data_IF_099231006878
#
_entry.id   IF_099231006878
#
_cell.length_a   1.000
_cell.length_b   1.000
_cell.length_c   1.000
_cell.angle_alpha   90.00
_cell.angle_beta   90.00
_cell.angle_gamma   90.00
#
_symmetry.space_group_name_H-M   'P 1'
#
loop_
_entity.id
_entity.type
_entity.pdbx_description
1 polymer ?
#
# COMPACT_ATOMS: atom_id res chain seq x y z
N UNK A 1 40.99 -40.71 -19.28
CA UNK A 1 41.24 -40.60 -17.69
C UNK A 1 39.43 -41.09 -17.05
N UNK A 2 39.48 -42.09 -16.42
CA UNK A 2 38.03 -41.78 -15.92
C UNK A 2 38.32 -41.74 -15.08
N UNK A 3 37.16 -41.04 -14.21
CA UNK A 3 37.70 -39.92 -13.03
C UNK A 3 35.67 -40.51 -12.42
N UNK A 4 35.77 -40.55 -10.93
CA UNK A 4 35.01 -40.68 -9.84
C UNK A 4 34.80 -39.50 -9.23
N UNK A 5 33.33 -38.99 -9.06
CA UNK A 5 33.73 -37.70 -8.24
C UNK A 5 32.35 -37.72 -7.83
N UNK A 6 31.86 -37.37 -6.45
CA UNK A 6 30.68 -36.99 -6.42
C UNK A 6 30.65 -35.25 -6.01
N UNK A 7 29.53 -35.03 -6.79
CA UNK A 7 28.88 -33.84 -6.79
C UNK A 7 27.83 -33.17 -6.10
N UNK A 8 27.81 -32.81 -5.10
CA UNK A 8 26.85 -31.98 -4.07
C UNK A 8 26.40 -30.36 -4.58
N UNK A 9 25.39 -30.80 -4.97
CA UNK A 9 23.88 -29.61 -5.52
C UNK A 9 23.31 -28.92 -4.29
N UNK A 10 23.05 -27.81 -4.68
CA UNK A 10 22.39 -26.91 -3.73
C UNK A 10 21.48 -25.91 -4.12
N UNK A 11 20.25 -26.03 -3.92
CA UNK A 11 19.49 -24.77 -4.17
C UNK A 11 18.55 -24.38 -3.18
N UNK A 12 18.89 -22.66 -2.66
CA UNK A 12 18.13 -21.88 -2.06
C UNK A 12 16.65 -21.79 -2.60
N UNK A 13 15.79 -21.80 -1.64
CA UNK A 13 14.38 -21.56 -2.29
C UNK A 13 13.11 -20.60 -1.62
N UNK A 14 14.25 -19.92 -0.94
CA UNK A 14 13.37 -18.65 -0.11
C UNK A 14 12.40 -18.35 -0.79
N UNK A 15 12.61 -18.07 -2.22
CA UNK A 15 11.46 -16.72 -3.03
C UNK A 15 10.85 -17.30 -4.06
N UNK A 16 10.71 -19.05 -3.66
CA UNK A 16 9.55 -19.55 -3.81
C UNK A 16 8.61 -20.13 -2.95
N UNK A 17 7.12 -19.62 -3.79
CA UNK A 17 5.90 -19.39 -3.11
C UNK A 17 5.50 -20.90 -2.71
N UNK A 18 5.96 -21.95 -3.12
CA UNK A 18 5.63 -23.28 -2.60
C UNK A 18 6.60 -24.57 -2.64
N UNK A 19 7.54 -24.80 -1.90
CA UNK A 19 8.15 -26.16 -2.04
C UNK A 19 7.34 -27.83 -1.75
N UNK A 20 6.23 -28.02 -1.72
CA UNK A 20 5.15 -28.85 -1.13
C UNK A 20 5.32 -30.03 -1.83
N UNK A 21 5.38 -29.84 -3.46
CA UNK A 21 5.32 -31.05 -4.45
C UNK A 21 6.57 -31.43 -4.52
N UNK A 22 7.78 -31.21 -3.51
CA UNK A 22 9.29 -31.12 -3.46
C UNK A 22 10.41 -30.47 -3.82
N UNK A 23 11.43 -30.93 -4.04
CA UNK A 23 12.24 -29.65 -4.68
C UNK A 23 13.14 -30.79 -5.31
N UNK A 24 13.54 -30.75 -6.33
CA UNK A 24 14.26 -32.21 -7.55
C UNK A 24 15.44 -31.35 -8.00
N UNK A 25 16.50 -32.45 -8.57
CA UNK A 25 17.76 -31.99 -9.18
C UNK A 25 17.43 -32.99 -10.87
N UNK A 26 17.16 -32.20 -11.73
CA UNK A 26 17.73 -33.33 -13.28
C UNK A 26 18.79 -32.72 -13.54
N UNK A 27 18.88 -33.57 -14.86
CA UNK A 27 20.26 -33.14 -15.30
C UNK A 27 20.54 -34.45 -16.72
N UNK A 28 21.40 -33.54 -17.75
CA UNK A 28 21.16 -34.39 -19.07
C UNK A 28 21.72 -36.00 -18.71
N UNK A 29 22.66 -36.43 -17.83
CA UNK A 29 22.73 -37.27 -18.02
C UNK A 29 22.52 -38.73 -17.47
N UNK A 30 21.10 -38.57 -16.65
CA UNK A 30 19.97 -39.41 -16.83
C UNK A 30 18.34 -38.79 -16.93
N UNK A 31 18.12 -37.92 -16.95
CA UNK A 31 16.80 -37.22 -17.67
C UNK A 31 15.96 -37.79 -16.29
N UNK A 32 16.61 -37.82 -15.13
CA UNK A 32 15.80 -38.73 -13.69
C UNK A 32 15.77 -37.47 -12.85
N UNK A 33 14.43 -37.04 -12.56
CA UNK A 33 14.16 -36.37 -11.49
C UNK A 33 14.67 -36.80 -9.76
N UNK A 34 15.43 -36.26 -9.13
CA UNK A 34 16.21 -36.73 -8.19
C UNK A 34 15.66 -35.85 -7.09
N UNK A 35 15.24 -36.56 -6.18
CA UNK A 35 15.08 -35.37 -4.92
C UNK A 35 15.65 -34.89 -4.12
N UNK A 36 15.82 -33.88 -3.89
CA UNK A 36 16.87 -33.34 -2.95
C UNK A 36 16.23 -32.97 -1.85
N UNK A 37 17.22 -33.19 -0.59
CA UNK A 37 16.67 -33.05 1.03
C UNK A 37 16.85 -31.87 1.67
N UNK A 38 15.64 -31.15 2.05
CA UNK A 38 16.11 -30.02 3.08
C UNK A 38 17.67 -29.85 3.92
N UNK A 39 17.91 -29.40 4.04
CA UNK A 39 19.12 -29.28 5.14
C UNK A 39 19.08 -28.48 6.28
N UNK A 40 17.99 -27.35 5.90
CA UNK A 40 17.74 -26.35 6.94
C UNK A 40 17.61 -25.15 6.34
N UNK A 41 16.58 -24.18 6.72
CA UNK A 41 15.95 -22.72 6.20
C UNK A 41 15.54 -23.48 4.33
N UNK A 42 15.10 -22.94 3.89
CA UNK A 42 15.42 -22.98 2.41
C UNK A 42 16.25 -23.36 1.54
N UNK A 43 17.17 -24.45 2.06
CA UNK A 43 18.41 -24.73 1.25
C UNK A 43 18.11 -26.50 1.39
N UNK A 44 18.11 -26.59 0.12
CA UNK A 44 17.50 -28.44 -0.33
C UNK A 44 19.27 -28.56 -1.26
N UNK A 45 19.76 -30.26 -0.84
CA UNK A 45 21.14 -30.70 -1.17
C UNK A 45 20.59 -31.88 -2.17
N UNK A 46 21.46 -32.25 -3.03
CA UNK A 46 21.21 -33.63 -3.19
C UNK A 46 22.76 -34.22 -3.94
N UNK A 47 23.53 -35.05 -3.78
CA UNK A 47 24.37 -35.34 -4.63
C UNK A 47 24.35 -36.68 -5.39
N UNK A 48 25.00 -36.19 -6.08
CA UNK A 48 25.42 -36.92 -7.33
C UNK A 48 26.38 -37.58 -7.77
N UNK A 49 26.69 -38.80 -8.17
CA UNK A 49 28.20 -39.39 -8.54
C UNK A 49 28.61 -39.47 -9.82
N UNK A 50 29.24 -38.72 -10.41
CA UNK A 50 29.50 -38.77 -11.87
C UNK A 50 30.80 -39.95 -12.11
N UNK A 51 30.62 -40.91 -13.17
CA UNK A 51 31.52 -41.37 -13.37
C UNK A 51 31.86 -41.66 -14.95
N UNK A 52 32.64 -41.35 -15.29
CA UNK A 52 33.09 -40.83 -17.24
C UNK A 52 34.47 -39.64 -17.55
N UNK A 53 34.44 -39.47 -18.42
CA UNK A 53 35.39 -38.74 -18.97
C UNK A 53 35.19 -37.56 -18.44
N UNK A 54 36.12 -36.16 -18.46
CA UNK A 54 35.65 -34.87 -18.27
C UNK A 54 34.46 -34.52 -19.42
N UNK A 55 33.23 -33.76 -19.08
CA UNK A 55 32.59 -33.59 -20.35
C UNK A 55 31.13 -32.71 -19.23
N UNK A 56 31.14 -31.75 -20.01
CA UNK A 56 29.93 -30.54 -19.60
C UNK A 56 28.16 -31.16 -19.73
N UNK A 57 27.96 -30.94 -18.72
CA UNK A 57 26.15 -31.22 -18.94
C UNK A 57 25.61 -30.16 -18.38
N UNK A 58 24.54 -29.90 -19.13
CA UNK A 58 23.42 -29.57 -18.27
C UNK A 58 22.47 -30.10 -17.39
N UNK A 59 22.00 -29.15 -16.20
CA UNK A 59 20.96 -29.21 -15.53
C UNK A 59 19.89 -28.28 -15.00
N UNK A 60 19.37 -28.83 -13.72
CA UNK A 60 18.15 -27.94 -13.46
C UNK A 60 17.69 -28.15 -11.93
N UNK A 61 17.34 -27.33 -11.10
CA UNK A 61 16.45 -27.69 -10.57
C UNK A 61 14.58 -27.24 -10.84
N UNK A 62 14.28 -27.88 -9.61
CA UNK A 62 12.83 -28.48 -9.85
C UNK A 62 12.40 -28.37 -8.46
N UNK A 63 10.65 -27.44 -8.77
CA UNK A 63 9.64 -27.57 -7.83
C UNK A 63 8.20 -28.88 -7.99
N UNK A 64 9.15 -30.16 -8.50
CA UNK A 64 8.01 -31.03 -9.05
C UNK A 64 8.70 -32.03 -9.72
N UNK A 65 8.52 -33.59 -9.71
CA UNK A 65 8.97 -34.51 -10.74
C UNK A 65 8.67 -34.01 -11.67
N UNK A 66 8.10 -33.24 -12.52
CA UNK A 66 7.97 -32.83 -14.11
C UNK A 66 8.27 -31.99 -14.33
N UNK A 67 8.69 -32.00 -15.50
CA UNK A 67 8.78 -30.79 -16.85
C UNK A 67 8.74 -29.00 -16.60
N UNK A 68 7.49 -29.31 -16.37
CA UNK A 68 6.32 -28.42 -16.63
C UNK A 68 7.04 -27.19 -14.81
N UNK A 69 7.75 -27.87 -14.01
CA UNK A 69 8.14 -27.45 -12.82
C UNK A 69 9.57 -27.02 -13.23
N UNK A 70 10.73 -27.22 -13.79
CA UNK A 70 11.83 -26.68 -14.09
C UNK A 70 11.60 -25.33 -14.35
N UNK A 71 12.77 -25.22 -13.42
CA UNK A 71 13.54 -23.74 -13.49
C UNK A 71 14.11 -23.10 -14.88
N UNK A 72 13.77 -22.03 -15.17
CA UNK A 72 14.06 -21.39 -16.86
C UNK A 72 15.45 -21.29 -16.72
N UNK A 73 16.21 -21.14 -15.79
CA UNK A 73 17.87 -21.65 -16.19
C UNK A 73 18.07 -22.24 -16.27
N UNK A 74 19.19 -22.57 -17.71
CA UNK A 74 19.94 -23.98 -17.98
C UNK A 74 21.34 -23.33 -17.11
N UNK A 75 21.62 -24.41 -16.71
CA UNK A 75 22.96 -24.52 -15.23
C UNK A 75 23.90 -25.75 -16.58
N UNK A 76 25.25 -25.29 -16.08
CA UNK A 76 25.80 -26.05 -16.97
C UNK A 76 27.22 -26.67 -15.64
N UNK A 77 27.30 -28.10 -15.53
CA UNK A 77 28.60 -28.28 -15.21
C UNK A 77 29.89 -29.63 -15.81
N UNK A 78 30.53 -29.01 -15.75
CA UNK A 78 31.89 -30.01 -16.20
C UNK A 78 32.17 -31.17 -15.31
N UNK A 79 32.31 -32.44 -15.39
CA UNK A 79 32.26 -33.59 -15.06
C UNK A 79 34.28 -33.25 -13.83
N UNK A 80 33.89 -33.24 -12.83
CA UNK A 80 34.75 -32.88 -11.41
C UNK A 80 35.88 -33.92 -11.58
N UNK A 81 37.42 -33.92 -11.64
CA UNK A 81 37.98 -34.54 -10.87
C UNK A 81 38.46 -34.95 -9.33
N UNK A 82 37.85 -34.52 -8.68
CA UNK A 82 37.37 -34.76 -7.15
C UNK A 82 36.38 -34.12 -7.00
N UNK A 83 35.19 -34.94 -5.59
CA UNK A 83 34.43 -34.68 -5.15
C UNK A 83 34.37 -32.85 -4.46
N UNK A 84 33.01 -32.17 -5.26
CA UNK A 84 32.78 -31.32 -4.94
C UNK A 84 31.48 -30.51 -4.72
N UNK A 85 31.54 -29.46 -3.54
CA UNK A 85 30.32 -28.80 -3.23
C UNK A 85 30.06 -28.05 -4.25
N UNK A 86 29.15 -27.34 -5.16
CA UNK A 86 28.66 -26.56 -5.51
C UNK A 86 28.13 -25.14 -4.72
N UNK A 87 29.01 -23.84 -4.77
CA UNK A 87 27.84 -22.97 -4.06
C UNK A 87 26.26 -23.33 -4.08
N UNK A 88 26.11 -22.72 -2.80
CA UNK A 88 24.15 -22.37 -2.74
C UNK A 88 23.59 -21.27 -3.83
N UNK A 89 22.59 -21.51 -4.74
CA UNK A 89 22.18 -20.53 -5.63
C UNK A 89 20.58 -20.52 -5.35
N UNK A 90 19.90 -19.11 -5.99
CA UNK A 90 19.16 -19.08 -6.01
C UNK A 90 17.89 -19.75 -6.73
N UNK A 91 16.99 -20.46 -6.62
CA UNK A 91 16.00 -21.00 -7.84
C UNK A 91 15.75 -20.21 -8.58
N UNK A 92 15.93 -20.19 -10.11
CA UNK A 92 15.62 -19.39 -11.30
C UNK A 92 16.55 -17.68 -11.14
N UNK A 93 18.02 -18.31 -9.94
CA UNK A 93 18.95 -17.66 -10.10
C UNK A 93 21.04 -17.94 -10.59
N UNK A 94 21.28 -17.40 -10.69
CA UNK A 94 22.75 -17.65 -11.04
C UNK A 94 23.28 -17.23 -9.84
N UNK A 95 22.75 -16.23 -9.22
CA UNK A 95 23.63 -15.78 -7.57
C UNK A 95 22.83 -16.91 -6.49
N UNK A 96 23.29 -15.84 -5.41
CA UNK A 96 22.87 -16.68 -4.51
C UNK A 96 21.15 -15.81 -4.01
N UNK A 97 20.35 -16.00 -2.78
CA UNK A 97 19.19 -15.67 -2.86
C UNK A 97 19.64 -14.44 -2.16
N UNK A 98 19.00 -12.94 -2.54
CA UNK A 98 18.88 -11.88 -1.70
C UNK A 98 18.70 -12.53 -0.43
N UNK A 99 19.31 -12.00 0.97
CA UNK A 99 19.33 -12.22 2.34
C UNK A 99 17.92 -11.28 1.89
N UNK A 100 16.51 -12.19 3.05
CA UNK A 100 15.49 -11.66 3.45
C UNK A 100 15.57 -10.72 4.94
N UNK A 101 15.98 -9.05 4.19
CA UNK A 101 16.22 -7.99 4.64
C UNK A 101 14.83 -7.03 5.01
N UNK A 102 14.79 -7.05 6.46
CA UNK A 102 13.75 -6.14 6.55
C UNK A 102 14.52 -5.65 7.28
N UNK A 103 13.59 -3.99 6.89
CA UNK A 103 14.22 -2.47 7.74
C UNK A 103 13.07 -1.79 8.39
N UNK A 104 13.24 -1.45 9.80
CA UNK A 104 11.91 -0.94 10.24
C UNK A 104 11.77 0.53 9.64
N UNK A 105 10.93 0.44 9.35
CA UNK A 105 9.98 2.02 8.58
C UNK A 105 8.82 2.40 9.44
N UNK A 106 9.17 3.54 9.65
CA UNK A 106 7.89 4.37 10.52
C UNK A 106 6.86 5.48 9.45
N UNK A 107 5.74 5.45 9.74
CA UNK A 107 4.73 6.02 9.12
C UNK A 107 4.04 6.85 10.02
N UNK A 108 4.17 8.26 9.71
CA UNK A 108 3.29 9.36 11.23
C UNK A 108 1.67 9.96 10.15
N UNK A 109 0.94 10.16 10.67
CA UNK A 109 0.04 11.12 10.00
C UNK A 109 -0.32 12.16 11.26
N UNK A 110 0.09 13.54 11.16
CA UNK A 110 0.12 14.44 11.64
C UNK A 110 -1.16 15.35 11.88
N UNK A 111 -2.34 15.45 12.03
CA UNK A 111 -3.46 16.37 12.80
C UNK A 111 -2.67 17.66 13.07
N UNK A 112 -2.92 18.71 12.83
CA UNK A 112 -2.23 19.62 13.30
C UNK A 112 -3.87 20.39 13.95
N UNK A 113 -4.86 20.16 13.80
CA UNK A 113 -5.92 20.33 14.63
C UNK A 113 -6.32 19.51 16.07
N UNK A 114 -5.93 18.22 15.85
CA UNK A 114 -6.59 17.71 17.18
C UNK A 114 -7.53 17.06 16.92
N UNK A 115 -8.28 17.25 16.06
CA UNK A 115 -9.72 16.75 15.92
C UNK A 115 -9.86 15.46 15.47
N UNK A 116 -9.28 14.77 15.33
CA UNK A 116 -9.03 12.93 14.92
C UNK A 116 -8.77 12.26 16.29
N UNK A 117 -9.32 11.08 16.21
CA UNK A 117 -9.28 10.48 17.19
C UNK A 117 -8.92 8.99 16.42
N UNK A 118 -8.40 7.78 17.40
CA UNK A 118 -8.47 6.20 16.57
C UNK A 118 -8.01 6.07 15.72
N UNK A 119 -6.70 6.55 15.12
CA UNK A 119 -6.35 6.41 13.71
C UNK A 119 -5.32 5.41 13.26
N UNK A 120 -6.17 4.75 12.34
CA UNK A 120 -5.30 3.32 11.60
C UNK A 120 -4.61 3.83 10.34
N UNK A 121 -3.71 3.09 9.97
CA UNK A 121 -2.80 2.71 8.98
C UNK A 121 -3.08 1.51 7.94
N UNK A 122 -2.93 1.31 6.71
CA UNK A 122 -2.85 0.40 5.76
C UNK A 122 -2.04 0.16 4.75
N UNK A 123 -1.21 -0.44 4.22
CA UNK A 123 -0.47 -0.64 3.42
C UNK A 123 -0.54 -1.26 2.59
N UNK A 124 0.36 -1.00 1.27
CA UNK A 124 0.48 -1.94 -0.03
C UNK A 124 1.46 -3.77 0.33
N UNK A 125 1.81 -3.43 1.46
CA UNK A 125 2.79 -4.53 1.74
C UNK A 125 1.41 -5.94 1.99
N UNK A 126 0.40 -5.19 2.45
CA UNK A 126 -0.71 -6.46 2.74
C UNK A 126 -1.96 -6.22 2.02
N UNK A 127 -1.79 -5.38 0.44
CA UNK A 127 -2.76 -5.28 -0.02
C UNK A 127 -4.04 -4.45 0.39
N UNK A 128 -3.83 -3.60 1.10
CA UNK A 128 -4.47 -2.78 1.92
C UNK A 128 -5.96 -3.50 2.73
N UNK A 129 -5.31 -4.88 2.90
CA UNK A 129 -6.62 -5.82 3.77
C UNK A 129 -5.98 -5.66 5.65
N UNK A 130 -4.88 -5.59 6.06
CA UNK A 130 -4.72 -5.43 7.37
C UNK A 130 -4.78 -4.14 8.16
N UNK A 131 -5.56 -3.58 8.99
CA UNK A 131 -5.62 -2.49 9.42
C UNK A 131 -4.54 -2.34 11.22
N UNK A 132 -3.73 -1.48 10.61
CA UNK A 132 -2.84 -1.21 12.15
C UNK A 132 -3.49 0.02 12.93
N UNK A 133 -3.49 -0.25 14.13
CA UNK A 133 -3.81 0.35 15.12
C UNK A 133 -2.29 1.73 15.29
N UNK A 134 -2.21 2.90 15.35
CA UNK A 134 -1.84 4.34 15.34
C UNK A 134 -1.53 4.31 17.12
N UNK A 135 0.02 4.39 16.95
CA UNK A 135 0.18 5.36 18.46
C UNK A 135 0.11 6.93 18.34
N UNK A 136 -0.52 7.12 19.33
CA UNK A 136 -0.91 8.15 19.58
C UNK A 136 0.22 8.96 20.44
N UNK A 137 1.07 10.42 19.97
CA UNK A 137 1.76 10.62 21.19
C UNK A 137 0.92 11.67 22.15
N UNK A 138 0.05 11.70 22.08
CA UNK A 138 -1.21 12.68 22.99
C UNK A 138 -0.84 14.34 22.37
N UNK A 139 -0.68 14.54 21.10
CA UNK A 139 -0.70 15.79 20.69
C UNK A 139 -0.92 15.49 19.21
N UNK A 140 -2.08 15.21 18.94
CA UNK A 140 -2.08 14.88 17.39
C UNK A 140 -1.47 14.35 16.06
N UNK A 141 -0.85 13.11 16.57
CA UNK A 141 0.93 12.70 16.21
C UNK A 141 0.33 11.40 16.36
N UNK A 142 -0.04 10.43 15.01
CA UNK A 142 -0.09 9.22 15.06
C UNK A 142 0.93 8.76 14.30
N UNK A 143 1.46 7.50 14.82
CA UNK A 143 2.68 6.72 14.02
C UNK A 143 2.22 5.40 14.42
N UNK A 144 2.92 4.38 13.26
CA UNK A 144 2.83 3.10 12.90
C UNK A 144 4.22 2.75 12.74
N UNK A 145 4.49 1.92 13.14
CA UNK A 145 6.04 1.12 12.57
C UNK A 145 5.87 -0.22 12.25
N UNK A 146 6.79 -1.13 11.15
CA UNK A 146 6.83 -2.18 10.73
C UNK A 146 7.94 -2.37 9.93
N UNK A 147 7.91 -3.77 9.85
CA UNK A 147 9.19 -4.22 8.85
C UNK A 147 8.73 -4.28 7.52
N UNK A 148 9.69 -3.92 6.83
CA UNK A 148 9.42 -4.20 5.14
C UNK A 148 10.44 -4.19 4.90
N UNK A 149 10.97 -5.21 3.18
CA UNK A 149 11.60 -5.56 2.46
C UNK A 149 12.18 -4.26 1.82
N UNK A 150 12.89 -4.28 0.70
CA UNK A 150 13.64 -3.37 -0.29
C UNK A 150 12.29 -3.49 -1.34
N UNK A 151 11.52 -2.38 -1.45
CA UNK A 151 10.63 -2.40 -2.49
C UNK A 151 9.76 -0.94 -2.38
N UNK A 152 9.05 -0.56 -3.57
CA UNK A 152 8.10 0.51 -3.20
C UNK A 152 7.06 0.09 -2.39
N UNK A 153 6.36 1.32 -1.63
CA UNK A 153 5.32 0.62 -0.95
C UNK A 153 4.39 2.39 -1.02
N UNK A 154 2.91 1.67 -0.65
CA UNK A 154 2.00 2.94 -0.41
C UNK A 154 1.39 2.68 0.71
N UNK A 155 0.90 3.83 1.38
CA UNK A 155 0.37 3.29 2.65
C UNK A 155 -1.22 4.91 2.44
N UNK A 156 -1.99 4.25 3.34
CA UNK A 156 -2.83 5.78 4.36
C UNK A 156 -3.38 5.28 5.63
N UNK A 157 -3.93 6.33 5.92
CA UNK A 157 -4.41 6.38 6.99
C UNK A 157 -5.88 7.44 6.94
N UNK A 158 -6.48 6.67 8.52
CA UNK A 158 -7.99 6.67 8.32
C UNK A 158 -8.41 6.58 9.69
N UNK A 159 -9.79 7.48 10.04
CA UNK A 159 -9.97 6.75 11.13
C UNK A 159 -11.05 6.08 11.61
N UNK A 160 -10.70 5.53 12.38
CA UNK A 160 -11.70 4.00 12.68
C UNK A 160 -13.37 4.01 13.33
N UNK A 161 -14.26 3.62 13.23
CA UNK A 161 -15.49 3.48 13.99
C UNK A 161 -15.36 2.82 15.36
N UNK A 162 -14.40 1.81 14.97
CA UNK A 162 -13.96 0.89 16.50
C UNK A 162 -12.96 0.32 16.99
N UNK A 163 -12.66 -0.40 17.93
CA UNK A 163 -11.24 -0.82 18.25
C UNK A 163 -10.68 -1.74 17.59
N UNK A 164 -11.51 -2.39 16.33
CA UNK A 164 -10.97 -3.41 15.26
C UNK A 164 -10.50 -2.52 13.97
N UNK A 165 -10.44 -1.63 13.93
CA UNK A 165 -9.91 -0.82 12.68
C UNK A 165 -10.90 -1.03 11.68
N UNK A 166 -12.25 -0.79 11.95
CA UNK A 166 -13.30 -0.72 10.95
C UNK A 166 -13.28 0.59 10.30
N UNK A 167 -12.91 0.92 8.66
CA UNK A 167 -12.40 2.00 8.26
C UNK A 167 -14.09 2.90 8.39
N UNK A 168 -13.68 4.41 8.58
CA UNK A 168 -15.12 4.90 8.99
C UNK A 168 -14.74 6.34 7.74
N UNK A 169 -13.23 7.01 8.45
CA UNK A 169 -13.61 8.28 7.36
C UNK A 169 -11.71 8.05 6.84
N UNK A 170 -11.31 8.04 5.78
CA UNK A 170 -10.23 8.09 4.94
C UNK A 170 -9.64 9.45 4.64
N UNK A 171 -8.28 9.46 5.33
CA UNK A 171 -7.68 10.73 5.91
C UNK A 171 -6.42 11.45 4.83
N UNK A 172 -6.11 10.26 4.10
CA UNK A 172 -4.62 10.79 3.63
C UNK A 172 -5.20 10.53 2.55
N UNK A 173 -4.40 11.23 0.86
CA UNK A 173 -4.60 11.38 -0.17
C UNK A 173 -4.50 9.80 -0.92
N UNK A 174 -5.39 9.29 -1.28
CA UNK A 174 -5.66 7.82 -1.87
C UNK A 174 -5.86 8.19 -3.74
N UNK A 175 -5.61 9.07 -4.46
CA UNK A 175 -5.17 9.25 -6.10
C UNK A 175 -4.34 10.31 -6.27
N UNK A 176 -2.91 9.65 -6.21
CA UNK A 176 -2.82 8.59 -5.53
C UNK A 176 -2.61 8.46 -3.98
N UNK A 177 -2.51 7.24 -4.06
CA UNK A 177 -1.71 7.17 -2.28
C UNK A 177 -0.28 7.92 -2.14
N UNK A 178 -0.09 7.98 -0.60
CA UNK A 178 1.00 8.05 -0.21
C UNK A 178 2.20 7.31 -0.71
N UNK A 179 3.31 7.77 -1.08
CA UNK A 179 4.54 6.00 -1.72
C UNK A 179 5.73 6.40 -1.04
N UNK A 180 6.67 5.43 -0.59
CA UNK A 180 7.81 5.67 -0.28
C UNK A 180 8.43 4.45 -0.57
N UNK A 181 10.01 4.38 -0.97
CA UNK A 181 10.55 3.19 -1.30
C UNK A 181 11.80 2.86 -0.50
N UNK A 182 12.08 1.73 0.38
CA UNK A 182 13.06 0.82 1.01
C UNK A 182 13.99 0.41 0.16
N UNK A 183 15.42 1.21 0.33
CA UNK A 183 16.67 0.39 0.00
C UNK A 183 17.20 -0.86 0.03
N UNK A 184 17.70 -1.40 -0.54
CA UNK A 184 18.98 -2.56 -0.12
C UNK A 184 19.77 -1.93 0.91
N UNK A 185 19.96 -1.26 1.36
CA UNK A 185 21.05 -0.58 3.00
C UNK A 185 19.76 0.15 3.55
N UNK A 186 18.78 -0.38 3.23
CA UNK A 186 18.08 0.22 4.90
C UNK A 186 17.49 1.62 4.60
N UNK A 187 17.43 2.50 3.41
CA UNK A 187 17.70 3.83 3.13
C UNK A 187 16.15 4.23 2.67
N UNK A 188 14.87 4.90 3.59
CA UNK A 188 14.14 4.89 3.12
C UNK A 188 13.87 6.48 2.40
N UNK A 189 13.25 6.54 1.56
CA UNK A 189 12.90 7.96 0.50
C UNK A 189 11.72 7.78 0.60
N UNK A 190 10.72 9.12 -0.34
CA UNK A 190 9.85 9.18 0.13
C UNK A 190 8.74 9.89 0.86
N UNK A 191 7.44 9.09 0.67
CA UNK A 191 6.24 10.15 1.81
C UNK A 191 6.08 9.05 2.88
N UNK A 192 6.83 9.46 3.86
CA UNK A 192 6.46 8.31 5.41
C UNK A 192 5.98 8.99 6.57
N UNK A 193 5.79 10.52 6.15
CA UNK A 193 4.95 11.20 7.30
C UNK A 193 3.86 12.21 6.08
N UNK A 194 2.92 12.34 6.61
CA UNK A 194 1.84 13.29 6.32
C UNK A 194 0.93 14.17 7.12
N UNK A 195 0.89 15.96 6.77
CA UNK A 195 0.40 16.54 8.26
C UNK A 195 -0.68 16.83 7.15
N UNK A 196 -2.08 16.24 8.00
CA UNK A 196 -2.94 17.74 7.46
C UNK A 196 -3.10 18.51 8.00
N UNK A 197 -3.04 19.62 7.56
CA UNK A 197 -3.59 20.95 7.43
C UNK A 197 -4.93 21.37 7.04
N UNK A 198 -5.86 21.80 8.48
CA UNK A 198 -7.03 22.13 8.01
C UNK A 198 -7.47 23.66 7.96
N UNK A 199 -8.42 24.31 7.41
CA UNK A 199 -8.67 25.87 7.55
C UNK A 199 -10.25 25.16 7.95
N UNK A 200 -10.77 26.08 8.92
CA UNK A 200 -12.63 26.19 8.92
C UNK A 200 -13.18 27.20 7.80
N UNK A 201 -13.55 26.59 6.89
CA UNK A 201 -14.73 27.21 6.03
C UNK A 201 -16.19 26.99 6.22
N UNK A 202 -16.63 28.14 6.17
CA UNK A 202 -17.52 28.84 6.40
C UNK A 202 -18.31 28.95 5.35
N UNK A 203 -19.47 27.93 5.08
CA UNK A 203 -20.35 27.78 3.77
C UNK A 203 -21.92 28.82 4.78
N UNK A 204 -22.88 29.22 3.71
CA UNK A 204 -23.65 29.96 4.00
C UNK A 204 -24.91 29.92 3.18
N UNK A 205 -26.42 29.15 3.43
CA UNK A 205 -27.44 29.21 2.65
C UNK A 205 -28.61 29.92 3.05
N UNK A 206 -28.91 30.89 2.16
CA UNK A 206 -29.90 31.89 2.47
C UNK A 206 -30.96 31.49 1.64
N UNK A 207 -31.89 31.27 2.46
CA UNK A 207 -33.31 30.69 1.41
C UNK A 207 -34.35 32.19 1.60
N UNK A 208 -34.82 32.48 0.61
CA UNK A 208 -35.84 33.46 0.56
C UNK A 208 -37.02 32.65 0.44
N UNK A 209 -37.36 31.56 0.58
CA UNK A 209 -38.36 30.95 0.11
C UNK A 209 -39.40 30.89 1.36
N UNK A 210 -38.61 30.58 2.97
CA UNK A 210 -38.58 30.23 3.97
C UNK A 210 -39.54 28.79 3.94
N UNK A 211 -39.07 27.79 3.32
CA UNK A 211 -39.52 26.50 3.29
C UNK A 211 -38.66 25.04 3.77
N UNK A 212 -37.34 25.91 3.33
CA UNK A 212 -36.37 24.83 3.83
C UNK A 212 -36.51 24.55 5.46
N UNK A 213 -36.42 23.40 5.86
CA UNK A 213 -35.35 22.91 7.44
C UNK A 213 -34.44 22.18 7.37
N UNK A 214 -34.43 21.57 6.80
CA UNK A 214 -33.11 20.66 6.53
C UNK A 214 -32.16 21.07 6.08
N UNK A 215 -31.02 21.40 6.30
CA UNK A 215 -29.98 21.55 5.05
C UNK A 215 -28.51 20.54 5.31
N UNK A 216 -27.85 20.52 4.46
CA UNK A 216 -26.77 20.01 4.21
C UNK A 216 -26.09 20.16 3.03
N UNK A 217 -24.98 20.09 3.53
CA UNK A 217 -23.81 20.29 1.98
C UNK A 217 -22.86 19.27 1.48
N UNK A 218 -22.50 18.97 0.13
CA UNK A 218 -21.63 18.09 -0.13
C UNK A 218 -20.07 18.54 -0.37
N UNK A 219 -19.49 18.20 -0.38
CA UNK A 219 -17.79 19.41 -0.75
C UNK A 219 -16.74 18.11 -1.43
N UNK A 220 -16.06 18.61 -2.04
CA UNK A 220 -15.41 17.61 -2.79
C UNK A 220 -14.15 18.58 -3.18
N UNK A 221 -12.41 18.16 -3.67
CA UNK A 221 -11.38 17.80 -4.46
C UNK A 221 -11.12 16.96 -4.86
N UNK A 222 -10.15 17.13 -6.03
CA UNK A 222 -9.17 16.20 -6.33
C UNK A 222 -8.19 16.37 -5.37
N UNK A 223 -7.57 16.92 -4.36
CA UNK A 223 -6.70 17.20 -3.91
C UNK A 223 -6.37 16.89 -2.33
N UNK A 224 -7.75 16.51 -1.97
CA UNK A 224 -7.90 16.02 -0.31
C UNK A 224 -8.74 14.49 -0.31
N UNK A 225 -8.68 13.84 0.30
CA UNK A 225 -9.51 12.53 0.59
C UNK A 225 -11.30 12.87 1.43
N UNK A 226 -10.69 13.73 2.37
CA UNK A 226 -11.94 13.90 3.01
C UNK A 226 -11.99 15.79 3.28
N UNK A 227 -13.15 16.17 3.58
CA UNK A 227 -14.18 15.55 3.19
C UNK A 227 -14.96 15.22 1.74
N UNK A 228 -15.03 14.27 0.95
CA UNK A 228 -15.54 13.71 -0.31
C UNK A 228 -16.93 13.31 -0.22
N UNK A 229 -17.13 14.05 -1.48
CA UNK A 229 -19.01 14.13 -2.12
C UNK A 229 -19.69 13.00 -1.60
N UNK A 230 -19.49 11.77 -0.61
CA UNK A 230 -20.10 11.30 -0.32
C UNK A 230 -20.63 11.51 0.91
N UNK A 231 -20.08 12.70 2.16
CA UNK A 231 -20.19 12.90 2.91
C UNK A 231 -21.20 14.06 2.71
N UNK A 232 -22.33 14.12 3.97
CA UNK A 232 -23.06 14.84 3.93
C UNK A 232 -23.08 15.67 5.27
N UNK A 233 -22.91 17.13 5.11
CA UNK A 233 -22.42 17.40 6.43
C UNK A 233 -23.46 18.52 6.65
N UNK A 234 -23.93 18.30 7.69
CA UNK A 234 -25.24 19.24 8.00
C UNK A 234 -24.79 20.62 8.50
N UNK A 235 -25.62 21.69 8.02
CA UNK A 235 -25.77 22.74 8.42
C UNK A 235 -26.95 23.21 9.40
N UNK A 236 -26.10 24.11 10.10
CA UNK A 236 -27.18 24.67 11.63
C UNK A 236 -27.82 26.14 11.20
N UNK A 237 -29.06 25.97 10.96
CA UNK A 237 -30.15 27.14 10.61
C UNK A 237 -30.58 28.15 12.00
N UNK A 238 -30.75 29.32 11.45
CA UNK A 238 -31.11 30.03 12.54
C UNK A 238 -32.72 30.60 11.93
N UNK A 239 -33.56 30.01 12.50
CA UNK A 239 -34.99 29.61 12.18
C UNK A 239 -35.77 31.55 11.78
N UNK A 240 -35.04 32.52 12.63
CA UNK A 240 -35.74 33.73 12.42
C UNK A 240 -34.68 34.38 11.45
N UNK A 241 -34.37 34.05 10.56
CA UNK A 241 -33.42 34.98 9.39
C UNK A 241 -33.35 33.79 8.11
N UNK A 242 -33.62 32.60 8.30
CA UNK A 242 -33.72 31.81 7.22
C UNK A 242 -32.31 30.91 6.41
N UNK A 243 -31.31 31.78 7.31
CA UNK A 243 -29.65 31.45 7.02
C UNK A 243 -29.29 29.78 7.68
N UNK A 244 -28.82 29.30 6.69
CA UNK A 244 -28.12 28.02 7.44
C UNK A 244 -26.27 28.14 7.25
N UNK A 245 -25.74 27.87 8.00
CA UNK A 245 -24.22 28.17 8.49
C UNK A 245 -23.83 26.49 8.24
N UNK A 246 -22.58 26.00 7.57
CA UNK A 246 -21.98 24.83 7.93
C UNK A 246 -20.64 25.19 7.91
N UNK A 247 -19.92 24.89 9.38
CA UNK A 247 -18.67 24.83 9.44
C UNK A 247 -17.74 23.20 9.57
N UNK A 248 -16.90 23.54 7.97
CA UNK A 248 -16.08 22.51 7.94
C UNK A 248 -14.41 22.86 7.52
N UNK A 249 -13.56 21.68 8.22
CA UNK A 249 -12.34 21.98 8.08
C UNK A 249 -12.00 21.55 6.87
N UNK A 250 -11.20 21.55 6.22
CA UNK A 250 -10.91 21.71 4.41
C UNK A 250 -9.10 22.38 4.12
N UNK A 251 -8.71 21.15 3.76
CA UNK A 251 -7.04 21.10 3.24
C UNK A 251 -7.24 22.39 2.15
N UNK A 252 -6.11 23.22 2.10
CA UNK A 252 -5.82 24.01 0.98
C UNK A 252 -6.11 23.17 -0.86
N UNK A 253 -6.86 24.11 -1.23
CA UNK A 253 -6.85 23.20 -2.72
C UNK A 253 -6.89 24.22 -3.68
N UNK A 254 -6.71 24.26 -5.36
CA UNK A 254 -6.92 24.90 -6.29
C UNK A 254 -8.80 25.05 -6.56
N UNK A 255 -9.32 23.89 -6.29
CA UNK A 255 -10.73 23.30 -6.87
C UNK A 255 -11.02 23.00 -5.82
N UNK A 256 -12.06 23.38 -5.17
CA UNK A 256 -13.09 23.01 -4.11
C UNK A 256 -14.35 23.08 -4.72
N UNK A 257 -15.76 22.12 -5.04
CA UNK A 257 -16.47 22.17 -5.66
C UNK A 257 -17.89 21.60 -4.07
N UNK A 258 -18.40 22.26 -4.18
CA UNK A 258 -19.72 22.35 -3.21
C UNK A 258 -20.86 22.46 -4.20
N UNK A 259 -21.81 21.73 -3.54
CA UNK A 259 -23.59 21.65 -3.45
C UNK A 259 -24.44 21.70 -2.26
N UNK A 260 -25.30 22.32 -2.16
CA UNK A 260 -26.54 22.08 -1.32
C UNK A 260 -27.50 21.56 -1.29
N UNK A 261 -28.12 20.45 -0.66
CA UNK A 261 -29.32 19.77 -0.31
C UNK A 261 -29.95 19.96 0.93
N UNK A 262 -31.90 19.63 0.24
CA UNK A 262 -32.22 19.19 1.73
C UNK A 262 -32.28 18.08 1.83
N UNK A 263 -32.57 17.61 3.46
CA UNK A 263 -33.01 16.09 4.37
C UNK A 263 -33.83 15.19 3.21
N UNK A 264 -34.25 16.02 1.93
CA UNK A 264 -34.60 14.90 1.09
C UNK A 264 -34.12 14.55 0.24
N UNK A 265 -32.93 14.90 -0.05
CA UNK A 265 -31.76 14.92 -1.38
C UNK A 265 -32.01 16.16 -2.29
N UNK A 266 -32.92 17.10 -2.34
CA UNK A 266 -33.37 17.67 -3.20
C UNK A 266 -31.71 18.74 -3.47
N UNK A 267 -31.69 18.86 -4.83
CA UNK A 267 -30.45 19.35 -5.42
C UNK A 267 -30.98 21.00 -5.26
N UNK A 268 -30.27 22.04 -4.33
CA UNK A 268 -31.08 23.01 -3.88
C UNK A 268 -30.21 23.62 -4.75
N UNK A 269 -28.91 24.02 -5.65
CA UNK A 269 -28.09 24.31 -6.77
C UNK A 269 -28.80 24.07 -7.87
N UNK A 270 -29.65 23.18 -8.14
CA UNK A 270 -30.26 22.85 -9.33
C UNK A 270 -31.46 23.63 -9.72
N UNK A 271 -32.09 23.79 -8.21
CA UNK A 271 -32.96 24.85 -8.61
C UNK A 271 -33.11 26.25 -9.02
N UNK A 272 -32.25 26.67 -8.67
CA UNK A 272 -31.86 27.80 -9.53
C UNK A 272 -30.98 27.90 -10.32
N UNK A 273 -31.06 26.49 -11.19
CA UNK A 273 -30.41 26.69 -12.03
C UNK A 273 -28.20 26.34 -12.25
N UNK A 274 -27.99 26.26 -11.03
CA UNK A 274 -26.64 26.51 -10.76
C UNK A 274 -26.15 24.80 -10.97
N UNK A 275 -24.77 24.92 -11.20
CA UNK A 275 -24.26 23.25 -11.10
C UNK A 275 -23.58 23.25 -9.88
N UNK A 276 -22.43 22.72 -10.24
CA UNK A 276 -21.40 22.58 -8.41
C UNK A 276 -21.05 24.05 -8.71
N UNK A 277 -20.93 24.48 -7.36
CA UNK A 277 -20.32 25.80 -6.90
C UNK A 277 -18.97 25.55 -7.00
N UNK A 278 -17.33 26.40 -7.45
CA UNK A 278 -16.79 26.25 -7.61
C UNK A 278 -15.63 27.25 -6.49
N UNK A 279 -14.91 27.07 -5.55
CA UNK A 279 -13.74 27.78 -4.51
C UNK A 279 -12.78 27.57 -4.80
N UNK A 280 -11.25 28.06 -4.27
CA UNK A 280 -10.07 27.99 -4.01
C UNK A 280 -9.78 28.03 -2.43
N UNK A 281 -9.29 27.49 -1.57
CA UNK A 281 -9.21 27.76 -0.74
C UNK A 281 -7.32 27.83 -0.35
N UNK A 282 -6.54 28.79 0.14
CA UNK A 282 -5.35 28.97 -0.18
C UNK A 282 -4.69 28.62 1.14
N UNK A 283 -3.49 27.86 1.06
CA UNK A 283 -2.34 27.11 2.16
C UNK A 283 -2.08 28.46 3.54
N UNK A 284 -2.97 29.69 3.83
CA UNK A 284 -2.73 30.27 4.99
C UNK A 284 -4.84 30.58 5.43
N UNK A 285 -5.84 29.61 4.79
CA UNK A 285 -6.74 29.60 5.04
C UNK A 285 -7.73 30.65 4.29
N UNK A 286 -7.23 31.42 3.52
CA UNK A 286 -8.18 32.41 2.52
C UNK A 286 -9.13 31.91 1.85
N UNK A 287 -10.16 31.90 1.42
CA UNK A 287 -10.80 31.94 0.39
C UNK A 287 -11.76 33.29 0.40
N UNK A 288 -12.61 33.38 -0.65
CA UNK A 288 -13.71 34.01 -0.86
C UNK A 288 -15.13 33.23 -0.96
N UNK A 289 -15.76 34.51 0.35
CA UNK A 289 -16.67 33.93 0.59
C UNK A 289 -17.96 34.25 0.30
N UNK A 290 -18.00 34.76 -0.97
CA UNK A 290 -19.02 35.25 -2.03
C UNK A 290 -19.20 33.67 -2.96
N UNK A 291 -18.36 32.88 -3.25
CA UNK A 291 -18.13 31.73 -3.64
C UNK A 291 -18.29 30.74 -2.96
N UNK A 292 -18.45 30.57 -1.42
CA UNK A 292 -19.24 29.62 0.03
C UNK A 292 -20.35 29.93 0.46
N UNK A 293 -21.33 31.59 -0.66
CA UNK A 293 -22.43 31.41 -0.47
C UNK A 293 -23.46 31.11 -1.21
N UNK A 294 -24.86 31.08 -0.84
CA UNK A 294 -25.96 30.33 -2.20
C UNK A 294 -27.03 31.17 -1.51
N UNK A 295 -27.27 31.74 -2.30
CA UNK A 295 -28.77 32.46 -2.28
C UNK A 295 -29.51 31.67 -2.99
N UNK A 296 -31.23 30.92 -2.28
CA UNK A 296 -31.63 29.95 -3.02
C UNK A 296 -33.70 31.44 -3.10
#
# INVERSE_FOLDING_TARGET
>A
MVFSADVTFQVDMQDVESTDNGVYLVGYWDFTFHQMSNIGGDIYTYTYSFTGPVDTHQYWFATGDGWGDVEIITREIITPSSNTTLPVVCFNSFEECPDDIEFNVSLSFIDENDNWDNIWFTTSQDDFTTPHQGVNNGSGNWTYAANYSPSNYEWGAYQASDDVGTQDVWLTPNNPNLSFTVANDGTVSGETSYTLETYPVTFTIIDGTETFEDIFIRVGSSDFAYPNWGVQNPCYGNDENHTWTCDIPLEPSETIYWKAFEGGGTDLNGLIGLGNILFSLAGNGDYDSDLTTLHI
#
